data_IF_717949859681
#
_entry.id   IF_717949859681
#
_cell.length_a   1.000
_cell.length_b   1.000
_cell.length_c   1.000
_cell.angle_alpha   90.00
_cell.angle_beta   90.00
_cell.angle_gamma   90.00
#
_symmetry.space_group_name_H-M   'P 1'
#
loop_
_entity.id
_entity.type
_entity.pdbx_description
1 polymer ?
#
# COMPACT_ATOMS: atom_id res chain seq x y z
N UNK A 1 -37.42 -14.37 13.77
CA UNK A 1 -36.28 -14.14 14.90
C UNK A 1 -35.20 -13.92 13.87
N UNK A 2 -35.41 -13.58 12.88
CA UNK A 2 -34.16 -13.40 11.91
C UNK A 2 -33.76 -11.57 11.92
N UNK A 3 -33.84 -10.32 12.69
CA UNK A 3 -33.52 -9.40 12.85
C UNK A 3 -32.73 -8.92 13.89
N UNK A 4 -32.30 -9.56 14.96
CA UNK A 4 -31.67 -10.03 16.38
C UNK A 4 -30.08 -9.76 15.95
N UNK A 5 -29.60 -10.44 15.03
CA UNK A 5 -27.82 -10.74 14.99
C UNK A 5 -27.02 -9.86 14.64
N UNK A 6 -27.54 -8.97 13.46
CA UNK A 6 -26.80 -8.09 12.99
C UNK A 6 -27.02 -6.88 13.48
N UNK A 7 -28.00 -6.39 14.93
CA UNK A 7 -27.43 -4.98 15.66
C UNK A 7 -26.25 -5.54 16.81
N UNK A 8 -26.33 -7.11 17.09
CA UNK A 8 -25.19 -7.25 17.99
C UNK A 8 -23.58 -7.76 17.43
N UNK A 9 -23.86 -7.55 16.19
CA UNK A 9 -21.99 -7.23 15.43
C UNK A 9 -22.14 -5.99 15.64
N UNK A 10 -23.04 -5.06 15.00
CA UNK A 10 -22.37 -3.55 15.24
C UNK A 10 -22.51 -3.01 16.67
N UNK A 11 -22.98 -3.65 17.75
CA UNK A 11 -22.30 -3.11 18.98
C UNK A 11 -21.58 -3.37 19.91
N UNK A 12 -21.35 -4.92 19.49
CA UNK A 12 -19.97 -5.31 19.94
C UNK A 12 -18.40 -4.55 19.10
N UNK A 13 -18.33 -4.43 17.95
CA UNK A 13 -17.62 -3.42 16.55
C UNK A 13 -17.25 -2.09 17.33
N UNK A 14 -18.55 -1.20 18.18
CA UNK A 14 -18.61 0.12 18.59
C UNK A 14 -17.78 -0.07 19.94
N UNK A 15 -17.42 -1.22 20.98
CA UNK A 15 -16.63 -0.89 22.08
C UNK A 15 -15.34 -1.41 21.65
N UNK A 16 -14.50 -1.47 21.00
CA UNK A 16 -13.35 -1.52 20.66
C UNK A 16 -13.11 -0.55 20.08
N UNK A 17 -13.80 0.63 19.41
CA UNK A 17 -13.11 1.86 19.23
C UNK A 17 -13.59 3.32 19.94
N UNK A 18 -14.16 3.24 21.27
CA UNK A 18 -14.39 3.64 22.14
C UNK A 18 -13.48 4.22 23.39
N UNK A 19 -12.48 3.83 23.37
CA UNK A 19 -12.01 3.31 24.72
C UNK A 19 -10.00 4.88 24.56
N UNK A 20 -10.08 5.90 23.87
CA UNK A 20 -9.81 6.77 24.19
C UNK A 20 -9.80 8.13 23.25
N UNK A 21 -10.47 8.55 24.14
CA UNK A 21 -10.78 9.97 24.84
C UNK A 21 -11.83 9.99 25.68
N UNK A 22 -10.90 10.57 26.81
CA UNK A 22 -11.97 11.31 28.00
C UNK A 22 -10.81 12.06 28.43
N UNK A 23 -11.59 13.37 28.72
CA UNK A 23 -10.93 14.50 29.57
C UNK A 23 -10.23 15.95 28.18
N UNK A 24 -11.20 17.26 28.78
CA UNK A 24 -11.51 17.81 29.64
C UNK A 24 -12.47 18.80 28.53
N UNK A 25 -13.90 19.33 29.18
CA UNK A 25 -14.26 20.62 28.99
C UNK A 25 -13.99 21.43 30.26
N UNK A 26 -13.19 22.84 29.60
CA UNK A 26 -13.48 23.70 30.35
C UNK A 26 -14.00 25.30 29.73
N UNK A 27 -14.86 25.55 30.69
CA UNK A 27 -15.31 27.16 30.04
C UNK A 27 -14.75 28.41 29.97
N UNK A 28 -14.81 29.07 29.15
CA UNK A 28 -14.28 30.78 28.82
C UNK A 28 -14.62 31.03 30.36
N UNK A 29 -13.96 32.12 30.80
CA UNK A 29 -14.15 33.90 30.89
C UNK A 29 -12.96 34.67 30.43
N UNK A 30 -13.84 35.94 30.12
CA UNK A 30 -12.80 37.13 29.56
C UNK A 30 -11.86 37.47 31.27
N UNK A 31 -11.15 38.97 30.53
CA UNK A 31 -10.38 39.62 31.07
C UNK A 31 -8.62 39.37 31.90
N UNK A 32 -7.67 39.81 31.30
CA UNK A 32 -7.18 40.80 31.72
C UNK A 32 -6.01 41.57 31.15
N UNK A 33 -5.79 42.58 31.22
CA UNK A 33 -5.18 43.31 30.14
C UNK A 33 -3.11 43.05 30.79
N UNK A 34 -2.61 42.72 30.32
CA UNK A 34 -1.22 43.12 30.22
C UNK A 34 -0.03 43.00 31.84
N UNK A 35 0.75 41.88 31.21
CA UNK A 35 2.61 41.78 31.89
C UNK A 35 2.79 41.31 30.23
N UNK A 36 3.88 42.08 29.82
CA UNK A 36 4.80 41.97 28.89
C UNK A 36 6.03 41.21 29.77
N UNK A 37 6.20 39.75 29.03
CA UNK A 37 7.25 39.63 29.38
C UNK A 37 7.69 38.50 28.66
N UNK A 38 9.02 37.85 28.17
CA UNK A 38 9.03 37.33 27.18
C UNK A 38 9.33 36.07 27.38
N UNK A 39 8.26 35.34 26.17
CA UNK A 39 8.24 33.81 26.02
C UNK A 39 9.40 33.54 24.57
N UNK A 40 10.20 32.89 25.44
CA UNK A 40 11.21 32.26 24.41
C UNK A 40 10.33 31.51 23.63
N UNK A 41 10.47 31.34 22.33
CA UNK A 41 9.94 30.27 21.15
C UNK A 41 10.57 28.92 21.76
N UNK A 42 9.35 28.61 21.74
CA UNK A 42 9.02 26.64 22.35
C UNK A 42 9.72 26.62 20.53
N UNK A 43 10.72 26.07 20.64
CA UNK A 43 11.14 25.47 18.91
C UNK A 43 10.14 24.10 18.52
N UNK A 44 8.91 24.05 17.57
CA UNK A 44 8.54 23.23 17.45
C UNK A 44 9.50 22.42 16.74
N UNK A 45 9.16 20.94 17.08
CA UNK A 45 10.21 20.25 16.00
C UNK A 45 9.81 19.71 15.02
N UNK A 46 10.51 20.06 13.87
CA UNK A 46 9.82 19.94 12.64
C UNK A 46 9.40 18.22 11.98
N UNK A 47 8.54 18.18 11.08
CA UNK A 47 8.22 16.96 11.18
C UNK A 47 9.14 16.34 10.19
N UNK A 48 9.39 15.43 9.97
CA UNK A 48 9.95 15.42 8.31
C UNK A 48 9.80 13.79 7.97
N UNK A 49 9.39 13.30 6.94
CA UNK A 49 8.83 12.90 6.51
C UNK A 49 10.31 12.54 4.66
N UNK A 50 10.81 11.24 4.72
CA UNK A 50 11.35 11.16 3.38
C UNK A 50 11.06 9.89 2.62
N UNK A 51 10.44 9.83 2.16
CA UNK A 51 9.71 9.08 1.39
C UNK A 51 10.79 8.12 0.33
N UNK A 52 11.39 7.12 0.13
CA UNK A 52 12.16 6.86 -0.82
C UNK A 52 11.49 5.24 -1.90
N UNK A 53 11.67 5.29 -2.89
CA UNK A 53 11.57 4.36 -3.72
C UNK A 53 12.41 3.15 -3.90
N UNK A 54 11.42 2.34 -2.89
CA UNK A 54 12.12 1.01 -3.01
C UNK A 54 11.71 -0.45 -3.52
N UNK A 55 10.78 -0.40 -4.90
CA UNK A 55 10.38 -1.06 -5.73
C UNK A 55 11.81 -1.67 -6.42
N UNK A 56 11.83 -2.73 -6.83
CA UNK A 56 13.09 -3.65 -7.84
C UNK A 56 13.85 -2.14 -8.52
N UNK A 57 13.67 -1.36 -9.11
CA UNK A 57 14.54 -0.06 -10.39
C UNK A 57 14.96 0.86 -8.47
N UNK A 58 14.29 1.63 -8.17
CA UNK A 58 14.66 2.57 -6.95
C UNK A 58 15.86 1.75 -5.78
N UNK A 59 15.70 0.14 -5.87
CA UNK A 59 16.77 -0.90 -4.53
C UNK A 59 17.87 -0.78 -5.83
N UNK A 60 17.88 -1.00 -6.93
CA UNK A 60 18.94 -1.11 -8.54
C UNK A 60 19.66 0.40 -8.55
N UNK A 61 18.85 1.07 -8.15
CA UNK A 61 19.21 2.63 -8.57
C UNK A 61 20.15 2.96 -6.95
N UNK A 62 20.07 2.49 -6.27
CA UNK A 62 20.91 2.22 -4.64
C UNK A 62 20.18 2.35 -3.59
N UNK A 63 18.53 2.66 -3.58
CA UNK A 63 18.02 3.29 -2.43
C UNK A 63 18.27 3.11 -1.01
N UNK A 64 18.51 1.53 -0.74
CA UNK A 64 19.68 1.30 0.13
C UNK A 64 20.47 2.29 1.00
N UNK A 65 21.18 2.20 0.16
CA UNK A 65 22.38 3.50 0.55
C UNK A 65 21.93 4.85 0.69
N UNK A 66 21.25 5.03 0.12
CA UNK A 66 20.52 6.50 0.52
C UNK A 66 19.69 6.62 1.35
N UNK A 67 19.02 5.35 1.70
CA UNK A 67 18.33 5.18 3.46
C UNK A 67 19.29 5.47 4.49
N UNK A 68 20.20 4.65 4.41
CA UNK A 68 21.40 4.93 5.27
C UNK A 68 22.05 6.30 5.22
N UNK A 69 22.28 6.97 4.24
CA UNK A 69 22.39 8.23 4.62
C UNK A 69 21.47 8.85 5.03
N UNK A 70 20.48 9.17 4.95
CA UNK A 70 19.70 9.76 5.90
C UNK A 70 19.74 9.09 7.21
N UNK A 71 19.27 8.28 7.46
CA UNK A 71 19.29 7.84 8.74
C UNK A 71 20.76 8.47 9.79
N UNK A 72 21.66 8.49 8.52
CA UNK A 72 23.14 9.03 9.32
C UNK A 72 23.21 10.24 9.80
N UNK A 73 23.12 11.09 8.69
CA UNK A 73 22.67 12.64 8.49
C UNK A 73 21.38 13.03 9.53
N UNK A 74 20.79 11.89 10.04
CA UNK A 74 19.42 12.70 10.80
C UNK A 74 19.83 12.33 12.18
N UNK A 75 20.39 11.34 12.35
CA UNK A 75 20.89 10.95 14.20
C UNK A 75 21.04 12.49 14.78
N UNK A 76 22.13 12.53 14.27
CA UNK A 76 22.80 14.28 15.40
C UNK A 76 21.62 15.26 15.85
N UNK A 77 20.60 15.46 14.62
CA UNK A 77 19.47 16.92 14.39
C UNK A 77 17.93 15.88 15.34
N UNK A 78 18.42 14.61 15.12
CA UNK A 78 17.19 14.05 16.27
C UNK A 78 17.16 14.04 17.57
N UNK A 79 18.52 13.62 18.04
CA UNK A 79 19.01 13.27 19.32
C UNK A 79 18.93 15.03 20.02
N UNK A 80 19.32 16.14 19.03
CA UNK A 80 18.90 17.53 19.22
C UNK A 80 17.84 18.25 19.39
N UNK A 81 16.86 17.36 19.28
CA UNK A 81 15.51 17.40 19.11
C UNK A 81 15.05 18.47 18.06
N UNK A 82 15.34 18.71 17.16
CA UNK A 82 15.35 19.89 15.77
C UNK A 82 14.64 19.23 15.05
N UNK A 83 14.67 17.77 14.42
CA UNK A 83 13.52 17.32 13.79
C UNK A 83 12.86 15.84 14.15
N UNK A 84 11.88 15.46 13.96
CA UNK A 84 11.14 14.26 14.24
C UNK A 84 11.05 13.55 12.68
N UNK A 85 12.13 12.62 12.51
CA UNK A 85 12.82 11.92 11.35
C UNK A 85 11.90 10.92 11.18
N UNK A 86 11.18 10.70 9.85
CA UNK A 86 10.39 9.26 9.25
C UNK A 86 11.25 8.55 8.32
N UNK A 87 12.17 7.75 8.16
CA UNK A 87 12.13 7.15 6.41
C UNK A 87 11.02 6.21 6.18
N UNK A 88 10.07 6.47 5.20
CA UNK A 88 9.38 6.14 4.76
C UNK A 88 9.60 5.24 3.58
N UNK A 89 9.93 3.77 3.13
CA UNK A 89 10.38 3.05 1.91
C UNK A 89 8.79 2.77 1.55
N UNK A 90 8.54 3.51 0.34
CA UNK A 90 7.35 3.32 -0.52
C UNK A 90 7.49 2.63 -1.68
N UNK A 91 6.76 2.01 -2.03
CA UNK A 91 6.95 1.03 -3.63
C UNK A 91 6.75 1.82 -4.75
N UNK A 92 7.15 1.50 -6.04
CA UNK A 92 7.75 1.96 -7.06
C UNK A 92 6.87 3.25 -7.41
N UNK A 93 7.41 4.16 -7.76
CA UNK A 93 6.40 5.94 -8.16
C UNK A 93 6.25 5.90 -9.53
N UNK A 94 7.09 5.11 -10.40
CA UNK A 94 6.37 4.59 -11.72
C UNK A 94 7.35 5.37 -12.92
N UNK A 95 8.28 6.30 -12.33
CA UNK A 95 9.03 7.02 -13.51
C UNK A 95 10.11 6.95 -13.42
N UNK A 96 10.66 5.46 -13.55
CA UNK A 96 11.55 4.85 -13.65
C UNK A 96 12.88 5.91 -14.45
N UNK A 97 13.11 6.60 -15.33
CA UNK A 97 14.32 7.17 -16.25
C UNK A 97 14.75 8.70 -15.10
N UNK A 98 14.25 8.60 -13.97
CA UNK A 98 14.54 9.76 -12.76
C UNK A 98 14.71 9.15 -11.61
N UNK A 99 15.23 7.78 -11.69
CA UNK A 99 15.49 7.78 -10.27
C UNK A 99 17.32 7.64 -9.60
N UNK A 100 17.10 8.29 -8.60
CA UNK A 100 16.66 7.68 -7.19
C UNK A 100 15.39 8.63 -6.88
N UNK A 101 14.46 8.44 -6.89
CA UNK A 101 13.67 9.34 -6.71
C UNK A 101 12.76 9.40 -4.98
N UNK A 102 12.93 10.53 -4.40
CA UNK A 102 13.01 10.86 -2.86
C UNK A 102 12.02 11.89 -2.99
N UNK A 103 10.64 11.96 -2.00
CA UNK A 103 9.92 12.65 -1.73
C UNK A 103 10.70 13.39 -0.45
N UNK A 104 11.13 14.38 0.07
CA UNK A 104 11.02 15.10 1.57
C UNK A 104 9.67 15.96 1.66
N UNK A 105 9.43 15.67 2.83
CA UNK A 105 8.07 16.44 3.23
C UNK A 105 8.35 16.94 4.40
N UNK A 106 8.25 18.51 4.66
CA UNK A 106 8.52 19.04 5.64
C UNK A 106 7.21 19.77 6.34
N UNK A 107 7.03 19.54 7.41
CA UNK A 107 5.72 20.40 7.84
C UNK A 107 4.47 20.54 7.01
N UNK A 108 4.50 19.18 6.16
CA UNK A 108 3.44 18.89 5.51
C UNK A 108 3.69 19.40 4.04
N UNK A 109 4.49 20.11 3.42
CA UNK A 109 5.12 20.56 2.30
C UNK A 109 6.16 19.62 1.31
N UNK A 110 6.01 18.91 0.52
CA UNK A 110 6.58 18.05 -0.07
C UNK A 110 7.31 18.20 -1.52
N UNK A 111 8.41 18.33 -1.16
CA UNK A 111 10.01 18.60 -2.07
C UNK A 111 10.27 16.92 -3.04
N UNK A 112 9.82 16.40 -4.25
CA UNK A 112 10.20 15.61 -4.64
C UNK A 112 11.89 15.74 -5.27
N UNK A 113 12.98 15.05 -5.26
CA UNK A 113 14.13 14.87 -5.64
C UNK A 113 13.94 13.96 -6.75
N UNK A 114 15.33 14.11 -7.56
CA UNK A 114 15.59 12.87 -8.71
C UNK A 114 17.33 12.56 -8.71
N UNK A 115 17.47 11.37 -9.12
CA UNK A 115 18.55 11.32 -9.39
C UNK A 115 19.49 11.22 -7.95
N UNK A 116 18.74 10.80 -6.68
CA UNK A 116 19.51 10.95 -5.75
C UNK A 116 20.68 9.86 -5.37
N UNK A 117 21.39 10.64 -4.68
CA UNK A 117 22.85 9.54 -4.32
C UNK A 117 22.78 9.74 -3.28
N UNK A 118 23.82 8.68 -2.33
CA UNK A 118 23.99 8.85 -0.92
C UNK A 118 24.93 10.92 -0.89
N UNK A 119 25.71 10.63 -1.64
CA UNK A 119 26.36 12.33 -1.38
C UNK A 119 25.85 13.28 -1.50
N UNK A 120 24.17 13.24 -2.07
CA UNK A 120 23.80 14.91 -2.02
C UNK A 120 22.53 14.76 -0.38
N UNK A 121 22.95 13.47 -0.12
CA UNK A 121 21.56 13.28 1.04
C UNK A 121 22.01 14.97 2.17
N UNK A 122 23.86 14.79 2.46
CA UNK A 122 24.11 15.88 3.61
C UNK A 122 23.54 17.19 3.23
N UNK A 123 23.36 17.48 1.92
CA UNK A 123 23.24 19.02 1.17
C UNK A 123 21.44 19.18 1.46
N UNK A 124 21.20 18.14 0.69
CA UNK A 124 18.92 17.85 1.06
C UNK A 124 19.02 18.13 2.42
N UNK A 125 19.88 17.51 3.61
CA UNK A 125 19.27 17.69 4.99
C UNK A 125 19.52 18.88 5.55
N UNK A 126 20.97 19.49 4.74
CA UNK A 126 21.13 21.22 5.32
C UNK A 126 20.43 22.16 4.74
N UNK A 127 20.17 22.04 3.43
CA UNK A 127 19.82 23.46 3.07
C UNK A 127 17.87 23.50 3.10
N UNK A 128 17.83 22.37 2.76
CA UNK A 128 16.06 21.88 2.84
C UNK A 128 15.65 21.74 3.66
N UNK A 129 16.00 20.17 4.57
CA UNK A 129 15.13 20.07 5.90
C UNK A 129 15.86 21.42 6.92
N UNK A 130 16.93 21.30 7.39
CA UNK A 130 17.33 21.98 8.28
C UNK A 130 16.72 23.64 8.31
N UNK A 131 17.56 24.18 6.59
CA UNK A 131 17.39 25.28 6.12
C UNK A 131 15.92 26.15 5.32
N UNK A 132 15.10 25.19 5.02
CA UNK A 132 13.94 25.15 4.84
C UNK A 132 14.18 25.66 2.89
N UNK A 133 15.44 25.59 2.40
CA UNK A 133 15.29 25.74 0.97
C UNK A 133 15.40 24.59 0.25
N UNK A 134 14.54 23.70 -0.66
CA UNK A 134 14.74 23.23 -1.54
C UNK A 134 16.08 23.48 -2.40
N UNK A 135 16.71 22.28 -2.73
CA UNK A 135 17.91 22.19 -3.61
C UNK A 135 17.76 22.12 -5.18
N UNK A 136 16.97 23.08 -5.74
CA UNK A 136 16.45 23.38 -6.91
C UNK A 136 16.88 22.39 -7.59
N UNK A 137 18.15 22.61 -8.27
CA UNK A 137 18.99 21.65 -9.10
C UNK A 137 18.85 20.07 -9.37
N UNK A 138 18.13 19.76 -7.95
CA UNK A 138 17.83 18.37 -8.09
C UNK A 138 16.16 17.31 -7.90
N UNK A 139 15.31 18.96 -7.84
CA UNK A 139 14.18 19.34 -7.88
C UNK A 139 13.77 18.14 -9.31
N UNK A 140 12.82 16.94 -8.95
CA UNK A 140 12.03 16.79 -10.73
C UNK A 140 11.87 18.10 -11.29
N UNK A 141 11.84 17.84 -12.58
CA UNK A 141 11.52 18.92 -13.86
C UNK A 141 9.54 18.53 -14.18
N UNK A 142 9.55 20.19 -15.19
CA UNK A 142 8.38 19.62 -15.49
C UNK A 142 7.80 18.71 -16.16
N UNK A 143 8.46 17.59 -16.79
CA UNK A 143 8.26 16.49 -17.28
C UNK A 143 8.06 15.06 -16.36
N UNK A 144 8.33 15.31 -15.19
CA UNK A 144 8.00 14.45 -14.20
C UNK A 144 6.55 14.96 -13.57
N UNK A 145 5.73 16.26 -13.58
CA UNK A 145 4.69 16.31 -13.33
C UNK A 145 3.86 16.02 -14.29
N UNK A 146 4.12 16.14 -16.01
CA UNK A 146 3.56 15.70 -16.94
C UNK A 146 3.11 14.46 -16.85
N UNK A 147 4.20 13.74 -16.62
CA UNK A 147 3.88 12.22 -16.66
C UNK A 147 2.66 11.54 -15.51
N UNK A 148 2.76 12.24 -14.61
CA UNK A 148 1.84 11.79 -13.26
C UNK A 148 0.69 12.44 -13.95
N UNK A 149 0.51 14.17 -13.84
CA UNK A 149 -0.63 14.36 -14.32
C UNK A 149 -1.55 13.31 -15.20
N UNK A 150 -0.61 12.81 -16.39
CA UNK A 150 -1.61 12.47 -17.47
C UNK A 150 -1.91 11.26 -17.46
N UNK A 151 -2.05 10.60 -16.46
CA UNK A 151 -2.36 9.11 -15.76
C UNK A 151 -3.74 9.31 -15.10
N UNK A 152 -4.29 7.95 -15.39
CA UNK A 152 -5.63 7.46 -14.31
C UNK A 152 -4.80 6.39 -13.73
N UNK A 153 -4.30 6.86 -12.37
CA UNK A 153 -3.60 5.82 -11.99
C UNK A 153 -4.91 4.92 -10.81
N UNK A 154 -5.84 4.00 -11.57
CA UNK A 154 -6.32 2.97 -10.60
C UNK A 154 -5.84 1.99 -9.77
N UNK A 155 -5.41 0.94 -10.04
CA UNK A 155 -4.53 -0.35 -9.66
C UNK A 155 -3.10 0.22 -9.27
N UNK A 156 -2.49 0.99 -9.47
CA UNK A 156 -1.27 1.44 -8.94
C UNK A 156 -1.47 3.03 -8.20
N UNK A 157 -2.58 3.27 -8.02
CA UNK A 157 -2.57 4.64 -6.68
C UNK A 157 -2.40 4.54 -5.37
N UNK A 158 -1.83 3.75 -5.17
CA UNK A 158 -1.22 3.64 -3.53
C UNK A 158 0.53 3.08 -3.87
N UNK A 159 0.65 2.60 -4.84
CA UNK A 159 2.28 2.57 -5.38
C UNK A 159 2.77 3.81 -4.74
N UNK A 160 4.03 3.96 -4.33
CA UNK A 160 4.77 5.85 -4.47
C UNK A 160 4.40 5.97 -2.86
N UNK A 161 3.04 5.26 -2.54
CA UNK A 161 2.51 6.14 -1.59
C UNK A 161 2.07 5.47 0.42
N UNK A 162 2.54 4.39 0.39
CA UNK A 162 2.74 3.33 1.14
C UNK A 162 3.66 2.79 1.49
N UNK A 163 4.10 2.52 2.77
CA UNK A 163 4.87 1.30 3.02
C UNK A 163 4.28 -0.06 2.45
N UNK A 164 5.07 -0.51 1.03
CA UNK A 164 4.26 -2.10 0.92
C UNK A 164 4.35 -3.28 1.78
N UNK A 165 5.39 -3.41 3.21
CA UNK A 165 5.83 -4.47 3.79
C UNK A 165 5.05 -4.03 5.06
N UNK A 166 3.94 -2.91 5.19
CA UNK A 166 2.64 -2.13 6.37
C UNK A 166 1.56 -2.66 6.17
N UNK A 167 0.87 -3.50 6.36
CA UNK A 167 -0.48 -3.49 6.62
C UNK A 167 -1.21 -2.61 7.01
N UNK A 168 -0.96 -2.16 7.96
CA UNK A 168 -1.53 -0.88 8.74
C UNK A 168 -1.91 0.34 7.94
N UNK A 169 -0.63 0.52 6.99
CA UNK A 169 -1.00 1.63 6.42
C UNK A 169 -1.80 1.63 5.23
N UNK A 170 -1.90 -0.12 4.09
CA UNK A 170 -2.80 -0.64 3.38
C UNK A 170 -4.23 -0.32 4.24
N UNK A 171 -4.29 -0.32 5.41
CA UNK A 171 -5.85 -0.51 6.23
C UNK A 171 -5.77 1.16 6.61
N UNK A 172 -4.81 1.65 6.61
CA UNK A 172 -4.63 3.71 6.97
C UNK A 172 -5.77 4.26 5.82
N UNK A 173 -5.74 3.18 4.83
CA UNK A 173 -6.30 3.93 3.11
C UNK A 173 -7.80 3.48 2.81
N UNK A 174 -8.15 2.67 3.54
CA UNK A 174 -9.17 1.61 3.67
C UNK A 174 -9.17 0.27 2.98
N UNK A 175 -7.75 0.05 2.93
CA UNK A 175 -7.78 -1.64 2.81
C UNK A 175 -8.72 -2.55 3.26
N UNK A 176 -9.22 -3.61 2.75
CA UNK A 176 -9.84 -4.60 3.39
C UNK A 176 -11.05 -4.25 3.60
N UNK A 177 -11.54 -3.01 3.00
CA UNK A 177 -12.98 -2.71 3.30
C UNK A 177 -13.96 -3.03 2.05
N UNK A 178 -13.06 -3.74 1.16
CA UNK A 178 -14.16 -3.74 -0.18
C UNK A 178 -14.34 -5.13 -0.15
N UNK A 179 -13.03 -6.05 0.48
CA UNK A 179 -13.37 -7.24 0.99
C UNK A 179 -14.29 -7.65 2.20
N UNK A 180 -14.22 -6.82 3.24
CA UNK A 180 -15.71 -6.75 4.15
C UNK A 180 -17.06 -6.49 3.91
N UNK A 181 -17.11 -5.67 2.42
CA UNK A 181 -18.26 -5.31 2.16
C UNK A 181 -19.06 -6.37 1.23
N UNK A 182 -17.69 -7.11 0.45
CA UNK A 182 -18.16 -8.30 -0.62
C UNK A 182 -18.52 -9.51 0.22
N UNK A 183 -17.62 -9.64 1.22
CA UNK A 183 -18.26 -11.00 2.28
C UNK A 183 -19.73 -10.44 3.22
N UNK A 184 -20.21 -10.25 3.39
CA UNK A 184 -21.69 -9.16 3.35
C UNK A 184 -22.67 -9.11 2.38
N UNK A 185 -22.33 -9.29 0.84
CA UNK A 185 -23.25 -9.53 0.03
C UNK A 185 -23.79 -11.01 -0.91
N UNK A 186 -24.37 -11.08 -1.23
CA UNK A 186 -24.56 -12.40 -1.73
C UNK A 186 -23.90 -12.56 -3.26
N UNK A 187 -23.13 -14.04 -2.97
CA UNK A 187 -21.86 -14.02 -4.57
C UNK A 187 -22.12 -13.66 -5.84
N UNK A 188 -23.85 -14.37 -6.13
CA UNK A 188 -24.32 -13.71 -7.24
C UNK A 188 -24.30 -12.31 -7.56
N UNK A 189 -24.58 -11.23 -6.75
CA UNK A 189 -24.38 -10.05 -6.84
C UNK A 189 -23.44 -9.44 -6.88
N UNK A 190 -22.09 -9.87 -6.25
CA UNK A 190 -20.38 -9.36 -6.38
C UNK A 190 -20.05 -9.76 -8.06
N UNK A 191 -20.57 -10.87 -8.47
CA UNK A 191 -20.85 -11.54 -10.50
C UNK A 191 -21.17 -10.72 -10.90
N UNK A 192 -22.36 -10.07 -10.80
CA UNK A 192 -23.08 -9.26 -11.75
C UNK A 192 -22.53 -7.78 -11.84
N UNK A 193 -21.73 -7.50 -10.45
CA UNK A 193 -21.02 -6.29 -10.35
C UNK A 193 -19.93 -6.27 -11.07
N UNK A 194 -19.10 -7.07 -11.02
CA UNK A 194 -17.73 -7.09 -11.83
C UNK A 194 -18.44 -7.66 -13.80
N UNK A 195 -19.79 -8.30 -13.78
CA UNK A 195 -19.92 -8.17 -15.71
C UNK A 195 -20.63 -6.60 -15.64
N UNK A 196 -20.99 -6.27 -14.79
CA UNK A 196 -21.40 -4.50 -15.31
C UNK A 196 -20.44 -3.75 -15.36
N UNK A 197 -19.35 -3.83 -14.34
CA UNK A 197 -18.02 -3.26 -14.56
C UNK A 197 -17.30 -3.33 -16.23
N UNK A 198 -17.29 -3.92 -17.05
CA UNK A 198 -16.82 -4.63 -18.12
C UNK A 198 -15.44 -5.25 -17.74
N UNK A 199 -15.22 -5.49 -16.78
CA UNK A 199 -13.41 -6.10 -16.66
C UNK A 199 -13.31 -7.29 -17.22
N UNK A 200 -12.41 -6.87 -17.92
CA UNK A 200 -11.74 -8.25 -18.80
C UNK A 200 -10.24 -8.88 -18.56
N UNK A 201 -9.95 -9.42 -18.87
CA UNK A 201 -8.63 -10.39 -18.23
C UNK A 201 -7.45 -9.45 -18.46
N UNK A 202 -6.52 -9.03 -17.73
CA UNK A 202 -5.18 -8.13 -17.96
C UNK A 202 -4.09 -8.64 -18.71
N UNK A 203 -4.17 -10.25 -18.39
CA UNK A 203 -2.85 -11.35 -18.97
C UNK A 203 -3.01 -11.04 -20.58
N UNK A 204 -3.58 -10.46 -21.49
CA UNK A 204 -3.69 -9.80 -22.79
C UNK A 204 -4.86 -10.53 -23.60
N UNK A 205 -5.67 -12.18 -23.28
CA UNK A 205 -6.28 -12.40 -23.85
C UNK A 205 -7.76 -11.80 -23.66
N UNK A 206 -7.72 -10.83 -22.59
CA UNK A 206 -9.11 -9.86 -22.71
C UNK A 206 -10.31 -10.71 -22.37
N UNK A 207 -10.24 -11.67 -22.19
CA UNK A 207 -12.11 -12.73 -21.86
C UNK A 207 -12.83 -11.84 -20.38
N UNK A 208 -14.28 -11.66 -20.56
CA UNK A 208 -14.41 -11.32 -19.67
C UNK A 208 -14.49 -11.77 -18.47
N UNK A 209 -13.93 -11.13 -16.96
CA UNK A 209 -13.95 -11.75 -15.81
C UNK A 209 -15.24 -12.12 -15.05
N UNK A 210 -16.24 -11.24 -15.30
CA UNK A 210 -17.41 -11.73 -14.89
C UNK A 210 -18.23 -13.11 -15.41
N UNK A 211 -17.67 -13.10 -16.53
CA UNK A 211 -18.43 -14.34 -17.30
C UNK A 211 -17.46 -15.56 -16.58
N UNK A 212 -16.38 -15.31 -16.75
CA UNK A 212 -15.30 -16.49 -16.18
C UNK A 212 -15.72 -16.40 -14.99
N UNK A 213 -16.13 -16.03 -14.09
CA UNK A 213 -16.27 -16.09 -12.51
C UNK A 213 -17.72 -17.25 -12.52
N UNK A 214 -19.06 -16.40 -13.32
CA UNK A 214 -20.10 -17.14 -13.37
C UNK A 214 -19.95 -18.66 -13.72
N UNK A 215 -18.80 -18.79 -14.76
CA UNK A 215 -18.62 -19.93 -15.19
C UNK A 215 -18.57 -21.46 -13.76
N UNK A 216 -17.21 -20.58 -13.44
CA UNK A 216 -16.75 -21.46 -12.27
C UNK A 216 -17.60 -21.30 -11.28
N UNK A 217 -18.25 -20.53 -10.64
CA UNK A 217 -19.55 -20.46 -9.77
C UNK A 217 -20.44 -21.52 -9.90
N UNK A 218 -21.16 -21.72 -11.22
CA UNK A 218 -22.09 -22.71 -12.03
C UNK A 218 -21.36 -23.95 -12.07
N UNK A 219 -20.03 -23.96 -12.40
CA UNK A 219 -19.56 -25.53 -11.84
C UNK A 219 -19.53 -26.55 -11.27
N UNK A 220 -20.24 -27.79 -11.12
CA UNK A 220 -20.18 -28.86 -10.45
C UNK A 220 -19.10 -29.35 -9.40
N UNK A 221 -19.21 -29.36 -8.20
CA UNK A 221 -17.73 -30.00 -7.16
C UNK A 221 -18.12 -28.71 -6.17
N UNK A 222 -17.24 -29.50 -5.21
CA UNK A 222 -17.25 -29.13 -3.91
C UNK A 222 -16.19 -28.16 -3.82
N UNK A 223 -15.19 -28.56 -4.24
CA UNK A 223 -13.40 -27.87 -4.18
C UNK A 223 -13.62 -27.17 -5.32
N UNK A 224 -13.19 -25.89 -5.59
CA UNK A 224 -12.34 -24.73 -6.27
C UNK A 224 -11.50 -23.97 -5.49
N UNK A 225 -10.20 -23.48 -6.61
CA UNK A 225 -9.74 -22.19 -6.57
C UNK A 225 -9.65 -21.29 -7.45
N UNK A 226 -8.43 -20.12 -6.33
CA UNK A 226 -8.55 -18.93 -7.18
C UNK A 226 -6.71 -18.97 -7.34
N UNK A 227 -6.61 -18.91 -8.74
CA UNK A 227 -4.88 -19.00 -9.06
C UNK A 227 -5.08 -17.28 -10.14
N UNK A 228 -3.87 -16.74 -9.22
CA UNK A 228 -3.52 -15.50 -9.66
C UNK A 228 -2.10 -16.06 -10.38
N UNK A 229 -2.34 -15.73 -12.09
CA UNK A 229 -1.26 -15.64 -12.68
C UNK A 229 -0.32 -14.78 -12.19
N UNK A 230 1.04 -14.78 -12.02
CA UNK A 230 1.91 -13.30 -11.60
C UNK A 230 3.55 -14.13 -12.51
N UNK A 231 3.54 -15.16 -13.34
CA UNK A 231 4.78 -15.28 -13.99
C UNK A 231 5.08 -14.20 -15.08
N UNK A 232 4.67 -13.15 -15.30
CA UNK A 232 4.65 -12.07 -16.06
C UNK A 232 6.07 -11.97 -16.83
N UNK A 233 5.76 -13.40 -17.85
CA UNK A 233 7.22 -13.66 -18.59
C UNK A 233 7.42 -12.84 -19.60
N UNK A 234 6.50 -11.88 -19.76
CA UNK A 234 6.84 -11.13 -21.75
C UNK A 234 7.75 -10.03 -21.05
N UNK A 235 8.95 -9.68 -22.32
CA UNK A 235 9.73 -8.87 -21.92
C UNK A 235 9.40 -7.35 -22.44
N UNK A 236 9.53 -6.69 -21.35
CA UNK A 236 9.10 -5.13 -21.38
C UNK A 236 7.69 -5.51 -20.18
N UNK A 237 7.66 -6.37 -19.61
CA UNK A 237 6.20 -5.77 -18.82
C UNK A 237 6.59 -6.54 -17.03
N UNK A 238 6.61 -5.66 -16.59
CA UNK A 238 6.75 -5.06 -14.85
C UNK A 238 5.28 -4.83 -14.63
N UNK A 239 4.33 -4.50 -15.03
CA UNK A 239 2.88 -4.26 -14.00
C UNK A 239 2.50 -4.93 -13.29
N UNK A 240 2.79 -6.35 -12.98
CA UNK A 240 2.60 -7.00 -12.45
C UNK A 240 3.39 -7.03 -10.79
N UNK A 241 4.48 -7.67 -11.25
CA UNK A 241 5.55 -7.01 -9.99
C UNK A 241 5.67 -5.49 -9.72
N UNK A 242 4.81 -4.68 -10.23
CA UNK A 242 5.01 -2.97 -9.52
C UNK A 242 3.96 -3.45 -8.31
N UNK A 243 2.28 -3.98 -8.67
CA UNK A 243 1.37 -3.93 -7.75
C UNK A 243 1.88 -4.54 -6.60
N UNK A 244 2.31 -6.12 -6.96
CA UNK A 244 3.19 -6.98 -5.98
C UNK A 244 3.94 -6.60 -5.07
N UNK A 245 4.94 -5.94 -5.51
CA UNK A 245 6.25 -5.00 -4.67
C UNK A 245 5.47 -3.97 -4.47
N UNK A 246 4.81 -3.12 -4.79
CA UNK A 246 4.17 -1.90 -4.29
C UNK A 246 2.99 -1.89 -3.27
N UNK A 247 2.19 -2.82 -3.47
CA UNK A 247 1.04 -2.94 -2.20
C UNK A 247 0.49 -4.50 -2.33
N UNK A 248 1.09 -5.57 -1.58
CA UNK A 248 0.96 -7.01 -1.67
C UNK A 248 -0.62 -7.43 -1.26
N UNK A 249 -1.08 -7.00 -0.44
CA UNK A 249 -2.11 -6.58 0.40
C UNK A 249 -3.43 -6.81 -0.76
N UNK A 250 -3.30 -5.03 -2.18
CA UNK A 250 -4.27 -5.21 -3.03
C UNK A 250 -4.62 -5.76 -3.75
N UNK A 251 -3.35 -7.35 -3.95
CA UNK A 251 -3.53 -8.64 -4.41
C UNK A 251 -4.37 -9.39 -3.62
N UNK A 252 -4.05 -9.28 -2.54
CA UNK A 252 -5.01 -10.42 -1.60
C UNK A 252 -5.95 -10.30 -1.65
N UNK A 253 -6.75 -8.70 -1.67
CA UNK A 253 -8.13 -8.59 -1.33
C UNK A 253 -9.06 -8.56 -2.27
N UNK A 254 -7.98 -8.97 -3.69
CA UNK A 254 -8.74 -9.05 -4.83
C UNK A 254 -9.19 -10.53 -4.88
N UNK A 255 -8.11 -11.13 -4.42
CA UNK A 255 -8.30 -12.92 -4.64
C UNK A 255 -9.42 -13.41 -3.49
N UNK A 256 -9.31 -12.88 -1.83
CA UNK A 256 -10.49 -12.65 -1.53
C UNK A 256 -11.91 -12.63 -1.70
N UNK A 257 -12.11 -11.52 -2.46
CA UNK A 257 -13.43 -11.26 -3.40
C UNK A 257 -13.76 -11.91 -4.26
N UNK A 258 -12.73 -12.48 -5.05
CA UNK A 258 -12.90 -13.71 -6.10
C UNK A 258 -13.09 -15.22 -5.55
N UNK A 259 -12.67 -15.42 -4.36
CA UNK A 259 -13.02 -16.92 -4.15
C UNK A 259 -14.01 -16.40 -3.46
N UNK A 260 -14.49 -15.60 -2.38
CA UNK A 260 -16.01 -15.49 -1.80
C UNK A 260 -17.01 -15.82 -3.05
N UNK A 261 -16.75 -14.58 -4.17
CA UNK A 261 -17.72 -14.53 -5.47
C UNK A 261 -17.65 -16.60 -6.19
N UNK A 262 -16.81 -16.93 -6.18
CA UNK A 262 -16.99 -18.50 -6.78
C UNK A 262 -17.00 -19.51 -5.95
N UNK A 263 -16.78 -19.03 -4.88
CA UNK A 263 -16.79 -20.17 -3.59
C UNK A 263 -15.46 -20.87 -3.39
N UNK A 264 -14.25 -20.26 -3.62
CA UNK A 264 -13.11 -21.05 -3.30
C UNK A 264 -12.64 -20.77 -2.08
N UNK A 265 -12.39 -22.30 -1.17
CA UNK A 265 -11.68 -22.49 0.02
C UNK A 265 -10.26 -21.84 0.17
N UNK A 266 -9.44 -22.34 -1.46
CA UNK A 266 -7.79 -22.06 -1.67
C UNK A 266 -7.73 -21.43 -2.77
N UNK A 267 -6.57 -20.66 -2.68
CA UNK A 267 -5.90 -19.43 -3.55
C UNK A 267 -4.55 -19.91 -3.82
N UNK A 268 -4.00 -19.63 -5.20
CA UNK A 268 -2.90 -20.17 -5.26
C UNK A 268 -1.92 -18.57 -6.07
N UNK A 269 -0.91 -17.99 -6.05
CA UNK A 269 -0.16 -16.69 -6.36
C UNK A 269 1.18 -17.98 -6.98
N UNK A 270 0.51 -17.79 -8.64
CA UNK A 270 1.77 -18.59 -9.07
C UNK A 270 3.07 -17.69 -9.66
N UNK A 271 4.10 -17.51 -8.88
CA UNK A 271 5.13 -16.61 -9.45
C UNK A 271 6.52 -16.88 -10.32
N UNK A 272 6.78 -16.39 -10.87
CA UNK A 272 8.30 -16.43 -11.03
C UNK A 272 9.42 -16.80 -10.15
N UNK A 273 9.88 -17.33 -10.30
CA UNK A 273 11.53 -16.86 -9.32
C UNK A 273 12.08 -15.72 -9.37
N UNK A 274 12.52 -15.52 -10.68
CA UNK A 274 13.23 -14.22 -11.10
C UNK A 274 12.65 -12.74 -10.68
N UNK A 275 11.11 -12.79 -9.63
CA UNK A 275 11.23 -11.94 -8.64
C UNK A 275 11.45 -12.20 -7.16
N UNK A 276 12.54 -12.04 -6.88
CA UNK A 276 12.37 -12.39 -5.22
C UNK A 276 12.14 -11.42 -4.25
N UNK A 277 11.90 -9.90 -4.80
CA UNK A 277 11.64 -8.84 -4.19
C UNK A 277 10.22 -8.90 -3.68
N UNK A 278 9.29 -9.33 -4.88
CA UNK A 278 7.56 -9.65 -5.21
C UNK A 278 7.20 -10.93 -3.90
N UNK A 279 8.09 -12.08 -4.43
CA UNK A 279 8.18 -13.18 -3.57
C UNK A 279 8.93 -12.79 -1.79
N UNK A 280 9.02 -11.87 -1.24
CA UNK A 280 9.39 -11.44 -0.09
C UNK A 280 8.17 -10.62 0.29
N UNK A 281 7.89 -10.02 -0.39
CA UNK A 281 7.10 -8.69 0.57
C UNK A 281 5.61 -9.58 0.18
N UNK A 282 5.26 -10.33 -0.60
CA UNK A 282 3.85 -11.07 -0.94
C UNK A 282 4.09 -12.04 0.28
N UNK A 283 5.21 -12.85 0.81
CA UNK A 283 5.17 -13.63 1.89
C UNK A 283 4.68 -12.87 2.91
N UNK A 284 4.84 -11.51 3.32
CA UNK A 284 5.04 -11.48 4.61
C UNK A 284 3.68 -10.51 4.83
N UNK A 285 3.17 -9.98 3.32
CA UNK A 285 2.08 -9.39 3.80
C UNK A 285 0.80 -10.62 3.87
N UNK A 286 0.91 -11.51 3.19
CA UNK A 286 0.16 -13.42 3.89
C UNK A 286 0.31 -13.45 4.57
N UNK A 287 1.21 -13.92 5.63
CA UNK A 287 1.42 -13.69 6.88
C UNK A 287 0.83 -12.69 7.55
N UNK A 288 0.65 -11.08 7.39
CA UNK A 288 0.07 -10.30 8.03
C UNK A 288 -1.37 -10.44 7.83
N UNK A 289 -1.60 -10.93 6.85
CA UNK A 289 -3.61 -10.98 6.64
C UNK A 289 -3.85 -11.65 7.48
N UNK A 290 -3.16 -12.99 7.87
CA UNK A 290 -3.39 -14.23 8.59
C UNK A 290 -3.54 -13.99 10.25
N UNK A 291 -2.38 -13.10 10.25
CA UNK A 291 -2.28 -12.45 11.56
C UNK A 291 -3.55 -11.92 12.32
N UNK A 292 -3.78 -11.01 11.39
CA UNK A 292 -5.27 -10.08 11.12
C UNK A 292 -6.35 -10.29 10.50
N UNK A 293 -6.23 -11.65 10.77
CA UNK A 293 -7.56 -12.63 10.37
C UNK A 293 -8.14 -12.33 8.94
N UNK A 294 -7.14 -11.92 8.14
CA UNK A 294 -8.13 -11.69 6.57
C UNK A 294 -8.10 -12.87 5.66
N UNK A 295 -7.24 -14.08 6.33
CA UNK A 295 -6.82 -14.73 5.43
C UNK A 295 -6.97 -15.90 6.44
N UNK A 296 -7.03 -17.63 6.01
CA UNK A 296 -7.45 -18.34 7.17
C UNK A 296 -8.43 -19.04 7.24
N UNK A 297 -8.88 -19.16 8.50
CA UNK A 297 -10.76 -19.85 9.16
C UNK A 297 -11.14 -18.42 9.67
N UNK A 298 -12.75 -18.65 8.95
CA UNK A 298 -13.64 -17.46 9.53
C UNK A 298 -12.96 -15.98 9.39
N UNK A 299 -12.55 -15.80 8.28
CA UNK A 299 -12.05 -15.11 7.73
C UNK A 299 -12.90 -13.56 8.05
N UNK A 300 -12.53 -12.39 8.19
CA UNK A 300 -13.57 -11.60 9.62
C UNK A 300 -14.32 -11.56 10.19
N UNK A 301 -14.53 -12.78 10.93
CA UNK A 301 -15.46 -13.40 11.94
C UNK A 301 -16.53 -14.09 10.83
N UNK A 302 -17.10 -14.22 9.41
CA UNK A 302 -17.51 -14.75 9.01
C UNK A 302 -17.65 -16.56 8.91
N UNK A 303 -18.43 -17.06 8.25
CA UNK A 303 -18.20 -18.55 8.15
C UNK A 303 -17.31 -18.96 7.06
N UNK A 304 -16.73 -18.33 6.26
CA UNK A 304 -16.30 -18.21 4.78
C UNK A 304 -14.41 -18.51 5.43
N UNK A 305 -14.61 -19.74 4.90
CA UNK A 305 -12.84 -20.00 4.94
C UNK A 305 -12.02 -19.55 3.51
N UNK A 306 -11.03 -18.95 3.89
CA UNK A 306 -9.95 -19.06 2.01
C UNK A 306 -8.46 -18.16 3.00
N UNK A 307 -7.54 -19.53 2.10
CA UNK A 307 -6.05 -19.18 2.25
C UNK A 307 -5.47 -18.99 1.43
N UNK A 308 -4.14 -18.51 0.84
CA UNK A 308 -3.41 -18.33 0.05
C UNK A 308 -1.89 -18.98 0.02
N UNK A 309 -1.55 -20.22 -1.05
CA UNK A 309 -0.02 -20.26 -0.90
C UNK A 309 0.73 -19.67 -2.33
N UNK A 310 2.54 -19.41 -2.24
CA UNK A 310 2.95 -18.84 -3.80
C UNK A 310 3.21 -19.96 -3.75
N UNK A 311 3.45 -20.34 -4.95
CA UNK A 311 3.95 -21.30 -6.17
C UNK A 311 4.88 -20.93 -6.88
N UNK A 312 5.82 -21.10 -6.66
CA UNK A 312 7.42 -20.56 -7.65
C UNK A 312 7.57 -21.29 -8.54
N UNK A 313 7.60 -20.26 -10.01
CA UNK A 313 7.80 -21.26 -11.32
C UNK A 313 9.34 -21.65 -11.39
N UNK A 314 9.50 -22.45 -12.38
CA UNK A 314 10.92 -23.61 -12.79
C UNK A 314 11.30 -22.33 -14.07
N UNK A 315 11.20 -21.06 -13.96
CA UNK A 315 11.75 -20.14 -15.00
C UNK A 315 11.05 -20.38 -16.36
N UNK A 316 10.16 -21.23 -16.67
CA UNK A 316 9.54 -21.54 -17.79
C UNK A 316 8.29 -20.66 -18.64
N UNK A 317 9.06 -19.93 -19.72
CA UNK A 317 8.17 -18.82 -20.21
C UNK A 317 6.79 -19.16 -20.77
N UNK A 318 6.43 -20.34 -21.17
CA UNK A 318 5.05 -21.38 -21.35
C UNK A 318 4.33 -21.47 -19.92
N UNK A 319 4.51 -21.69 -18.97
CA UNK A 319 3.76 -21.40 -17.59
C UNK A 319 3.00 -20.29 -17.49
N UNK A 320 3.08 -19.25 -18.14
CA UNK A 320 2.11 -18.37 -18.07
C UNK A 320 0.77 -18.63 -18.79
N UNK A 321 0.65 -19.51 -19.64
CA UNK A 321 -0.49 -20.14 -20.83
C UNK A 321 -1.41 -20.58 -19.45
N UNK A 322 -2.77 -20.34 -19.84
CA UNK A 322 -3.90 -20.80 -18.75
C UNK A 322 -5.17 -21.60 -19.72
#
# INVERSE_FOLDING_TARGET
MKRSMGQLAQKKLASCLKNTNKRVVGQHPESLRGVRGGMEGHDLKKKVVVSICTGTGGLAAGATRVIEAFEQAFHKFELEGRIEPRIHKVGCKGFCTKDLLVDVTVDGETTTYQYVTPEKVPVIVEEHILGGEPVTKWVVKEDYKQFQDKQQKLILKDCGRIDPESIDEYLGLGGYKAAEKALGMDPDTIIETIKASGLRGRGGGGFPTGVKWESCRRAKGEIKYVICNADEGAPGAFMDRSIIEGNPHSVIEGMIIGAYAIGAGQGYVYMRAEYPLAVKRLSLALDQARERNFLGKKILGTDFDFDIKIVLGGGAFVSGES
#
